data_IF_835943391939
#
_entry.id   IF_835943391939
#
_cell.length_a   1.000
_cell.length_b   1.000
_cell.length_c   1.000
_cell.angle_alpha   90.00
_cell.angle_beta   90.00
_cell.angle_gamma   90.00
#
_symmetry.space_group_name_H-M   'P 1'
#
loop_
_entity.id
_entity.type
_entity.pdbx_description
1 polymer ?
#
# COMPACT_ATOMS: atom_id res chain seq x y z
N UNK A 1 11.32 34.86 13.51
CA UNK A 1 12.34 34.85 13.01
C UNK A 1 13.11 33.42 14.03
N UNK A 2 13.25 32.54 14.28
CA UNK A 2 13.83 31.58 14.76
C UNK A 2 14.15 30.38 13.81
N UNK A 3 15.32 30.83 13.40
CA UNK A 3 16.24 29.54 12.83
C UNK A 3 17.57 29.64 13.58
N UNK A 4 17.98 29.38 14.51
CA UNK A 4 19.06 29.48 15.51
C UNK A 4 18.81 28.41 16.68
N UNK A 5 19.03 26.83 16.59
CA UNK A 5 19.34 25.86 16.99
C UNK A 5 19.33 24.19 16.45
N UNK A 6 20.31 23.73 15.81
CA UNK A 6 20.24 22.71 15.94
C UNK A 6 21.68 22.81 14.88
N UNK A 7 22.26 22.83 15.22
CA UNK A 7 23.89 22.61 14.63
C UNK A 7 24.70 21.75 15.85
N UNK A 8 24.13 20.26 16.18
CA UNK A 8 24.40 19.60 16.59
C UNK A 8 24.79 18.52 15.22
N UNK A 9 26.10 18.20 15.31
CA UNK A 9 26.92 17.43 14.30
C UNK A 9 26.77 16.19 15.01
N UNK A 10 25.64 15.19 14.53
CA UNK A 10 25.57 13.85 14.44
C UNK A 10 26.76 13.29 13.52
N UNK A 11 28.10 13.07 13.59
CA UNK A 11 28.59 11.91 13.09
C UNK A 11 27.71 10.84 12.93
N UNK A 12 26.91 10.71 11.89
CA UNK A 12 26.89 9.52 11.62
C UNK A 12 27.54 8.62 10.56
N UNK A 13 28.32 8.22 10.53
CA UNK A 13 29.54 7.92 9.02
C UNK A 13 29.07 7.91 7.95
N UNK A 14 29.58 8.39 7.04
CA UNK A 14 29.40 8.11 5.82
C UNK A 14 29.58 6.75 5.12
N UNK A 15 28.72 5.80 5.43
CA UNK A 15 28.74 4.17 4.87
C UNK A 15 27.63 4.87 3.89
N UNK A 16 28.26 5.61 2.71
CA UNK A 16 27.41 5.53 1.26
C UNK A 16 27.41 3.64 1.14
N UNK A 17 26.06 3.59 1.45
CA UNK A 17 25.51 1.44 0.85
C UNK A 17 25.83 2.15 -0.34
N UNK A 18 26.93 1.64 -0.81
CA UNK A 18 27.03 0.94 -2.38
C UNK A 18 25.78 0.32 -2.40
N UNK A 19 24.26 0.58 -2.52
CA UNK A 19 23.75 0.00 -2.85
C UNK A 19 23.81 -0.03 -4.31
N UNK A 20 24.19 -1.27 -5.25
CA UNK A 20 24.48 -2.14 -6.28
C UNK A 20 22.81 -1.58 -6.87
N UNK A 21 22.42 -0.34 -7.69
CA UNK A 21 21.73 -0.15 -7.84
C UNK A 21 21.13 -0.95 -9.39
N UNK A 22 22.12 -1.82 -9.77
CA UNK A 22 21.44 -2.58 -10.81
C UNK A 22 20.99 -4.04 -10.07
N UNK A 23 21.53 -4.54 -9.05
CA UNK A 23 20.65 -5.57 -8.91
C UNK A 23 19.33 -4.87 -7.65
N UNK A 24 19.51 -4.15 -7.75
CA UNK A 24 17.91 -3.52 -6.44
C UNK A 24 16.83 -3.16 -7.70
N UNK A 25 17.21 -2.27 -9.27
CA UNK A 25 16.37 -1.79 -10.37
C UNK A 25 16.34 -3.45 -10.71
N UNK A 26 17.07 -4.50 -10.94
CA UNK A 26 16.60 -5.79 -11.55
C UNK A 26 15.58 -6.19 -10.53
N UNK A 27 15.78 -6.27 -9.10
CA UNK A 27 14.35 -7.31 -7.96
C UNK A 27 13.18 -6.32 -8.55
N UNK A 28 13.27 -4.99 -8.45
CA UNK A 28 12.29 -4.25 -8.94
C UNK A 28 11.30 -4.26 -10.02
N UNK A 29 12.00 -4.44 -10.95
CA UNK A 29 11.87 -4.51 -12.63
C UNK A 29 10.69 -5.97 -12.40
N UNK A 30 10.99 -6.91 -11.68
CA UNK A 30 10.08 -8.49 -11.90
C UNK A 30 8.55 -7.76 -10.95
N UNK A 31 8.78 -6.60 -9.79
CA UNK A 31 7.42 -6.83 -9.26
C UNK A 31 6.21 -6.14 -10.12
N UNK A 32 5.06 -6.73 -10.02
CA UNK A 32 3.77 -6.05 -10.05
C UNK A 32 3.58 -4.72 -9.00
N UNK A 33 3.67 -3.65 -9.82
CA UNK A 33 3.35 -2.71 -8.85
C UNK A 33 1.63 -1.97 -9.53
N UNK A 34 0.64 -1.75 -8.35
CA UNK A 34 -0.60 -1.23 -8.26
C UNK A 34 -1.16 -0.15 -7.41
N UNK A 35 -1.59 0.96 -7.99
CA UNK A 35 -1.90 2.08 -7.82
C UNK A 35 -3.89 1.64 -7.57
N UNK A 36 -4.76 1.84 -6.98
CA UNK A 36 -6.00 1.76 -7.09
C UNK A 36 -6.63 2.88 -6.14
N UNK A 37 -7.42 3.52 -6.45
CA UNK A 37 -8.62 4.22 -5.80
C UNK A 37 -10.02 3.99 -6.54
N UNK A 38 -11.01 3.77 -5.11
CA UNK A 38 -12.56 3.40 -5.18
C UNK A 38 -12.87 4.02 -4.33
N UNK A 39 -14.44 4.22 -3.89
CA UNK A 39 -15.25 4.63 -2.80
C UNK A 39 -16.04 3.03 -2.47
N UNK A 40 -15.91 3.46 -0.93
CA UNK A 40 -16.58 1.94 -0.56
C UNK A 40 -18.35 2.49 0.16
N UNK A 41 -19.32 2.18 -0.46
CA UNK A 41 -20.67 2.58 0.38
C UNK A 41 -21.52 1.59 0.83
N UNK A 42 -22.17 1.96 1.85
CA UNK A 42 -22.90 0.76 2.70
C UNK A 42 -24.70 2.01 3.25
N UNK A 43 -25.56 0.89 3.17
CA UNK A 43 -26.58 1.48 4.17
C UNK A 43 -26.37 1.30 4.92
N UNK A 44 -25.43 1.05 5.68
CA UNK A 44 -25.19 0.55 7.63
C UNK A 44 -23.54 0.83 7.52
N UNK A 45 -23.41 1.88 8.89
CA UNK A 45 -22.27 2.28 9.50
C UNK A 45 -21.01 1.09 9.73
N UNK A 46 -19.75 1.18 9.49
CA UNK A 46 -18.95 0.24 9.85
C UNK A 46 -17.34 1.21 10.21
N UNK A 47 -16.57 0.27 10.64
CA UNK A 47 -15.51 0.31 11.27
C UNK A 47 -14.48 1.09 9.81
N UNK A 48 -14.14 2.41 9.70
CA UNK A 48 -12.85 2.27 8.76
C UNK A 48 -11.77 1.37 8.83
N UNK A 49 -11.74 1.55 10.18
CA UNK A 49 -10.35 0.75 10.46
C UNK A 49 -10.47 -1.17 10.19
N UNK A 50 -11.93 -1.54 10.68
CA UNK A 50 -11.72 -3.12 10.14
C UNK A 50 -11.91 -3.25 8.65
N UNK A 51 -12.33 -2.40 8.18
CA UNK A 51 -12.41 -1.76 6.50
C UNK A 51 -11.27 -2.33 6.26
N UNK A 52 -9.90 -1.55 6.28
CA UNK A 52 -8.81 -1.28 6.14
C UNK A 52 -7.86 -2.70 6.58
N UNK A 53 -8.28 -3.40 7.84
CA UNK A 53 -7.17 -4.22 8.10
C UNK A 53 -7.56 -5.40 7.38
N UNK A 54 -9.00 -5.77 7.48
CA UNK A 54 -9.48 -6.72 6.41
C UNK A 54 -9.23 -6.81 4.87
N UNK A 55 -9.16 -5.51 4.48
CA UNK A 55 -8.62 -5.60 3.38
C UNK A 55 -7.34 -6.11 3.32
N UNK A 56 -6.73 -5.61 3.48
CA UNK A 56 -5.11 -6.49 4.00
C UNK A 56 -4.66 -7.20 3.99
N UNK A 57 -5.36 -8.05 5.16
CA UNK A 57 -5.53 -9.40 5.46
C UNK A 57 -5.79 -10.55 4.70
N UNK A 58 -6.74 -10.07 3.64
CA UNK A 58 -7.39 -10.71 2.72
C UNK A 58 -6.21 -10.60 1.63
N UNK A 59 -5.72 -9.38 1.63
CA UNK A 59 -4.58 -9.37 0.20
C UNK A 59 -3.27 -10.37 0.67
N UNK A 60 -2.79 -10.11 1.66
CA UNK A 60 -1.67 -11.24 2.15
C UNK A 60 -2.18 -12.63 2.55
N UNK A 61 -2.97 -13.13 2.18
CA UNK A 61 -3.83 -14.57 2.57
C UNK A 61 -3.82 -14.92 0.95
N UNK A 62 -4.52 -14.17 0.08
CA UNK A 62 -4.67 -14.89 -1.33
C UNK A 62 -2.88 -14.44 -2.14
N UNK A 63 -2.25 -13.27 -1.84
CA UNK A 63 -1.55 -13.70 -2.25
C UNK A 63 0.09 -14.88 -1.41
N UNK A 64 -0.36 -15.43 0.00
CA UNK A 64 0.06 -16.20 0.04
C UNK A 64 -0.24 -17.57 -0.61
N UNK A 65 -1.38 -18.12 -0.96
CA UNK A 65 -1.67 -19.27 -1.93
C UNK A 65 -1.17 -19.45 -2.88
N UNK A 66 -0.74 -18.34 -3.85
CA UNK A 66 0.15 -17.92 -4.96
C UNK A 66 1.70 -17.66 -4.71
N UNK A 67 2.03 -18.08 -3.71
CA UNK A 67 3.37 -17.83 -3.50
C UNK A 67 4.24 -16.63 -3.64
N UNK A 68 3.32 -15.76 -4.06
CA UNK A 68 3.84 -14.28 -4.36
C UNK A 68 4.08 -13.52 -2.46
N UNK A 69 4.97 -12.68 -3.02
CA UNK A 69 5.70 -11.70 -1.95
C UNK A 69 5.48 -10.17 -2.30
N UNK A 70 4.88 -9.84 -1.09
CA UNK A 70 4.32 -8.24 -0.82
C UNK A 70 6.04 -7.86 -0.35
N UNK A 71 6.06 -6.99 -1.30
CA UNK A 71 7.48 -6.17 -0.70
C UNK A 71 6.91 -4.80 -0.52
N UNK A 72 5.51 -4.23 -0.75
CA UNK A 72 5.44 -3.15 -0.29
C UNK A 72 3.35 -3.10 -0.11
N UNK A 73 2.64 -3.37 0.58
CA UNK A 73 1.73 -3.06 1.05
C UNK A 73 0.56 -2.33 1.57
N UNK A 74 -0.09 -0.90 1.24
CA UNK A 74 -0.91 -0.29 1.97
C UNK A 74 -2.21 -0.15 1.40
N UNK A 75 -3.05 0.22 2.31
CA UNK A 75 -4.29 0.77 2.16
C UNK A 75 -4.56 1.99 2.92
N UNK A 76 -5.22 2.92 2.41
CA UNK A 76 -5.70 4.25 3.15
C UNK A 76 -6.85 4.45 2.86
N UNK A 77 -7.54 5.22 3.81
CA UNK A 77 -9.18 5.22 3.97
C UNK A 77 -9.35 6.42 4.44
N UNK A 78 -10.06 7.15 3.69
CA UNK A 78 -10.42 8.54 4.08
C UNK A 78 -11.72 9.00 4.17
N UNK A 79 -12.62 9.68 5.23
CA UNK A 79 -13.74 10.16 5.65
C UNK A 79 -13.93 11.37 6.17
N UNK A 80 -14.41 12.21 5.47
CA UNK A 80 -14.44 13.50 6.20
C UNK A 80 -13.69 13.87 7.60
N UNK A 81 -12.34 13.94 7.08
CA UNK A 81 -11.14 14.60 7.68
C UNK A 81 -10.48 13.19 8.64
N UNK A 82 -11.22 12.49 8.55
CA UNK A 82 -10.61 11.10 9.35
C UNK A 82 -9.72 10.41 8.14
N UNK A 83 -8.76 9.45 8.43
CA UNK A 83 -8.06 8.74 7.83
C UNK A 83 -7.09 7.88 8.39
N UNK A 84 -7.52 6.61 8.00
CA UNK A 84 -7.00 5.26 8.57
C UNK A 84 -5.82 5.04 7.41
N UNK A 85 -4.44 4.00 8.28
CA UNK A 85 -3.50 3.69 7.49
C UNK A 85 -3.32 2.28 7.62
N UNK A 86 -3.64 1.30 6.72
CA UNK A 86 -3.32 -0.21 7.15
C UNK A 86 -2.04 -0.85 6.37
N UNK A 87 -0.97 -1.14 6.82
CA UNK A 87 0.71 -2.01 6.25
C UNK A 87 0.27 -3.16 6.48
N UNK A 88 1.09 -3.49 5.34
CA UNK A 88 2.00 -5.09 4.97
C UNK A 88 3.29 -5.16 5.20
N UNK A 89 4.21 -5.42 6.95
CA UNK A 89 5.26 -5.19 6.40
C UNK A 89 6.08 -6.28 6.15
N UNK A 90 5.49 -7.46 6.08
CA UNK A 90 6.56 -8.87 5.52
C UNK A 90 4.91 -9.90 5.42
N UNK A 91 5.32 -10.93 4.25
CA UNK A 91 4.27 -11.40 3.82
C UNK A 91 4.49 -12.42 5.39
N UNK A 92 4.72 -12.60 6.20
CA UNK A 92 5.17 -13.48 7.42
C UNK A 92 4.49 -13.14 8.71
N UNK A 93 3.85 -11.53 8.68
CA UNK A 93 3.64 -10.63 9.89
C UNK A 93 1.92 -10.08 9.66
N UNK A 94 1.17 -10.31 10.81
CA UNK A 94 -0.14 -9.94 10.16
C UNK A 94 -0.58 -8.58 9.69
N UNK A 95 -1.57 -8.04 9.34
CA UNK A 95 -1.84 -7.18 8.65
C UNK A 95 -2.04 -5.69 9.84
N UNK A 96 -1.21 -4.75 10.06
CA UNK A 96 -0.81 -3.81 10.59
C UNK A 96 -1.80 -2.72 10.42
N UNK A 97 -2.62 -1.66 11.26
CA UNK A 97 -3.08 -0.47 11.46
C UNK A 97 -1.73 0.34 11.84
N UNK A 98 -0.94 1.27 10.83
CA UNK A 98 -0.32 2.39 11.47
C UNK A 98 -0.80 3.16 12.04
N UNK A 99 -1.84 3.80 11.60
CA UNK A 99 -2.49 5.05 12.06
C UNK A 99 -4.37 4.98 11.80
N UNK A 100 -4.69 4.18 12.68
CA UNK A 100 -5.96 4.77 12.96
C UNK A 100 -6.73 5.82 12.71
N UNK A 101 -8.31 5.67 12.38
CA UNK A 101 -9.03 6.45 12.17
C UNK A 101 -9.83 6.86 13.41
N UNK A 102 -9.96 5.77 13.86
CA UNK A 102 -11.11 5.75 15.10
C UNK A 102 -12.90 6.24 14.58
N UNK A 103 -12.94 5.82 13.12
CA UNK A 103 -14.47 6.27 13.17
C UNK A 103 -15.14 5.17 12.53
N UNK A 104 -16.67 5.33 12.17
CA UNK A 104 -17.68 4.69 12.08
C UNK A 104 -18.26 5.37 11.00
N UNK A 105 -18.22 4.79 9.62
CA UNK A 105 -18.80 5.72 8.77
C UNK A 105 -19.56 4.92 7.38
N UNK A 106 -20.39 4.89 6.71
CA UNK A 106 -21.81 4.84 5.74
C UNK A 106 -20.65 5.08 4.47
N UNK A 107 -19.65 5.65 4.20
CA UNK A 107 -19.02 5.60 2.95
C UNK A 107 -17.48 6.15 3.25
N UNK A 108 -16.99 5.64 2.27
CA UNK A 108 -15.13 6.03 2.38
C UNK A 108 -14.67 6.37 0.95
N UNK A 109 -13.59 6.72 1.00
CA UNK A 109 -12.57 6.85 -0.50
C UNK A 109 -11.37 6.09 0.16
N UNK A 110 -11.05 5.21 -0.85
CA UNK A 110 -10.13 3.88 -0.74
C UNK A 110 -8.78 4.64 -1.32
N UNK A 111 -7.59 4.48 -0.84
CA UNK A 111 -6.25 4.37 -1.72
C UNK A 111 -5.44 3.23 -1.80
N UNK A 112 -5.25 2.13 -2.71
CA UNK A 112 -4.75 0.78 -2.54
C UNK A 112 -3.32 0.88 -3.07
N UNK A 113 -2.17 0.71 -2.19
CA UNK A 113 -0.39 0.68 -3.06
C UNK A 113 -0.02 -0.70 -2.93
N UNK A 114 0.45 -1.60 -4.04
CA UNK A 114 0.78 -2.67 -3.56
C UNK A 114 1.82 -3.03 -4.75
N UNK A 115 2.88 -3.65 -4.14
CA UNK A 115 4.23 -3.82 -5.14
C UNK A 115 4.59 -5.24 -4.30
N UNK A 116 4.50 -6.29 -5.53
CA UNK A 116 4.34 -7.64 -5.36
C UNK A 116 4.94 -8.37 -6.07
N UNK A 117 5.65 -9.45 -5.94
CA UNK A 117 6.44 -9.97 -6.80
C UNK A 117 5.27 -11.16 -7.90
N UNK A 118 4.60 -10.55 -8.31
CA UNK A 118 4.03 -11.42 -9.50
C UNK A 118 3.27 -10.30 -11.01
N UNK A 119 3.07 -10.88 -11.49
CA UNK A 119 2.06 -10.40 -12.74
C UNK A 119 1.37 -9.09 -12.66
N UNK A 120 1.44 -7.88 -13.22
CA UNK A 120 0.19 -6.88 -13.17
C UNK A 120 -0.90 -6.93 -12.80
N UNK A 121 -0.99 -8.18 -14.02
CA UNK A 121 -2.88 -8.46 -14.28
C UNK A 121 -3.57 -9.51 -12.84
N UNK A 122 -2.22 -10.41 -12.56
CA UNK A 122 -2.69 -11.06 -11.74
C UNK A 122 -2.40 -10.04 -9.92
N UNK A 123 -1.59 -8.89 -9.86
CA UNK A 123 -1.86 -8.41 -8.72
C UNK A 123 -3.29 -7.59 -8.37
N UNK A 124 -3.44 -7.27 -10.15
CA UNK A 124 -4.88 -5.98 -10.23
C UNK A 124 -5.95 -7.18 -10.12
N UNK A 125 -6.17 -8.69 -10.01
CA UNK A 125 -7.59 -9.59 -10.06
C UNK A 125 -7.82 -10.29 -8.38
N UNK A 126 -6.50 -10.06 -7.40
CA UNK A 126 -6.06 -10.25 -6.33
C UNK A 126 -6.49 -8.94 -5.38
N UNK A 127 -6.22 -7.94 -5.73
CA UNK A 127 -6.94 -6.37 -5.72
C UNK A 127 -8.16 -6.51 -5.63
N UNK A 128 -8.81 -6.71 -7.02
CA UNK A 128 -10.27 -6.62 -7.09
C UNK A 128 -11.09 -7.65 -6.09
N UNK A 129 -10.89 -8.94 -6.34
CA UNK A 129 -11.19 -9.88 -5.41
C UNK A 129 -11.11 -9.34 -3.97
N UNK A 130 -10.14 -9.33 -3.03
CA UNK A 130 -10.19 -8.73 -1.92
C UNK A 130 -10.99 -7.58 -1.41
N UNK A 131 -11.34 -6.93 -2.65
CA UNK A 131 -12.42 -5.61 -2.09
C UNK A 131 -13.63 -6.32 -2.39
N UNK A 132 -13.77 -7.01 -3.48
CA UNK A 132 -15.30 -7.39 -3.57
C UNK A 132 -15.65 -8.11 -2.02
N UNK A 133 -14.95 -8.96 -1.81
CA UNK A 133 -15.02 -10.19 -0.29
C UNK A 133 -15.24 -9.02 0.57
N UNK A 134 -14.32 -8.30 0.97
CA UNK A 134 -14.40 -7.28 1.88
C UNK A 134 -15.71 -6.52 1.88
N UNK A 135 -16.13 -6.15 1.01
CA UNK A 135 -17.23 -4.92 0.55
C UNK A 135 -18.50 -5.60 0.72
N UNK A 136 -18.75 -7.15 0.51
CA UNK A 136 -19.73 -8.02 0.36
C UNK A 136 -20.00 -8.45 2.02
N UNK A 137 -19.17 -8.52 3.31
CA UNK A 137 -19.20 -8.88 4.39
C UNK A 137 -19.53 -7.68 4.57
N UNK A 138 -19.12 -7.21 4.42
CA UNK A 138 -20.03 -5.38 5.01
C UNK A 138 -21.42 -5.02 4.51
N UNK A 139 -21.73 -5.78 3.41
CA UNK A 139 -23.26 -5.32 3.36
C UNK A 139 -22.54 -4.52 2.30
N UNK A 140 -21.74 -3.79 2.09
CA UNK A 140 -21.21 -2.48 0.99
C UNK A 140 -20.97 -2.77 -0.52
N UNK A 141 -20.94 -2.04 -1.39
CA UNK A 141 -20.35 -1.70 -2.60
C UNK A 141 -19.27 -0.93 -2.97
N UNK A 142 -18.32 -1.44 -3.58
CA UNK A 142 -17.21 -0.59 -4.14
C UNK A 142 -16.98 -0.17 -5.45
N UNK A 143 -17.13 1.26 -5.54
CA UNK A 143 -16.62 1.53 -7.03
C UNK A 143 -15.55 1.88 -7.18
N UNK A 144 -14.89 1.50 -8.33
CA UNK A 144 -13.33 2.00 -8.79
C UNK A 144 -13.44 2.94 -9.45
N UNK A 145 -12.79 4.04 -9.18
CA UNK A 145 -12.37 5.04 -9.95
C UNK A 145 -11.77 5.14 -10.74
N UNK A 146 -10.12 4.51 -10.28
CA UNK A 146 -8.65 5.12 -11.36
C UNK A 146 -8.40 3.25 -10.94
N UNK A 147 -7.71 2.43 -11.56
CA UNK A 147 -6.62 1.59 -11.18
C UNK A 147 -5.59 1.70 -12.32
N UNK A 148 -4.57 1.43 -11.98
CA UNK A 148 -2.86 1.51 -12.56
C UNK A 148 -2.55 0.43 -11.93
N UNK A 149 -2.12 -1.29 -13.18
CA UNK A 149 -1.21 -1.90 -12.63
C UNK A 149 -0.23 -2.40 -13.61
N UNK A 150 0.69 -2.10 -13.76
CA UNK A 150 1.75 -2.19 -14.19
C UNK A 150 3.53 -2.53 -13.90
N UNK A 151 4.13 -2.80 -14.65
CA UNK A 151 5.92 -3.30 -14.13
C UNK A 151 6.26 -1.92 -14.47
N UNK A 152 7.33 -1.48 -13.37
CA UNK A 152 8.18 -0.32 -13.67
C UNK A 152 9.28 -1.01 -14.73
N UNK A 153 9.73 0.22 -15.76
CA UNK A 153 10.97 -0.38 -16.69
C UNK A 153 12.30 0.08 -15.75
N UNK A 154 13.24 -0.14 -15.91
CA UNK A 154 14.73 0.00 -15.10
C UNK A 154 14.72 1.33 -15.45
N UNK A 155 14.53 2.06 -14.07
CA UNK A 155 15.23 3.21 -13.78
C UNK A 155 16.50 4.04 -14.81
N UNK A 156 16.17 4.91 -14.89
CA UNK A 156 17.52 4.87 -15.93
C UNK A 156 18.34 6.51 -14.69
N UNK A 157 19.18 6.49 -13.74
CA UNK A 157 19.65 7.36 -13.40
C UNK A 157 19.79 8.83 -14.06
N UNK A 158 19.19 10.10 -13.67
CA UNK A 158 19.26 11.24 -14.93
C UNK A 158 20.15 12.40 -13.90
N UNK A 159 20.63 11.96 -13.06
CA UNK A 159 21.34 12.81 -12.44
C UNK A 159 22.95 11.69 -12.28
N UNK A 160 24.15 12.28 -13.05
CA UNK A 160 25.64 12.04 -12.26
C UNK A 160 25.38 13.38 -11.85
N UNK A 161 26.35 13.22 -10.53
CA UNK A 161 26.42 14.29 -9.65
C UNK A 161 28.21 13.97 -9.74
N UNK A 162 28.44 14.57 -10.55
CA UNK A 162 29.73 14.94 -10.48
C UNK A 162 30.36 15.82 -9.56
#
# INVERSE_FOLDING_TARGET
>A
ELVATLDRQGEFGQKRVELDYDVYAEGEAELGWLNSSLTVVSNQKFSLDALLLELVERLRNSLATIEAEAAHLKAIGLWEGFYGVANLISSDSPAQLSLPADCQTDAAELVINARVAVAPETLQEHVERAVAETCKALGATANFRQTRSFRPGRPVPTHRLN
#
